data_IF_862463094277
#
_entry.id   IF_862463094277
#
_cell.length_a   1.000
_cell.length_b   1.000
_cell.length_c   1.000
_cell.angle_alpha   90.00
_cell.angle_beta   90.00
_cell.angle_gamma   90.00
#
_symmetry.space_group_name_H-M   'P 1'
#
loop_
_entity.id
_entity.type
_entity.pdbx_description
1 polymer ?
#
# COMPACT_ATOMS: atom_id res chain seq x y z
N UNK A 1 -2.02 -1.08 -15.33
CA UNK A 1 -3.25 -1.38 -16.34
C UNK A 1 -3.08 -1.63 -17.04
N UNK A 2 -2.10 -2.48 -17.70
CA UNK A 2 -2.31 -3.55 -18.71
C UNK A 2 -3.18 -5.02 -18.36
N UNK A 3 -2.60 -5.31 -16.84
CA UNK A 3 -3.46 -6.31 -16.52
C UNK A 3 -4.81 -6.07 -16.56
N UNK A 4 -5.23 -4.75 -15.97
CA UNK A 4 -6.48 -4.39 -15.60
C UNK A 4 -7.10 -4.91 -17.05
N UNK A 5 -6.69 -4.40 -18.22
CA UNK A 5 -7.14 -3.71 -19.60
C UNK A 5 -6.76 -5.77 -20.28
N UNK A 6 -6.68 -6.90 -19.78
CA UNK A 6 -6.34 -7.76 -19.99
C UNK A 6 -5.94 -8.10 -21.38
N UNK A 7 -4.55 -7.66 -21.47
CA UNK A 7 -3.00 -7.63 -22.12
C UNK A 7 -2.21 -8.48 -21.71
N UNK A 8 -3.08 -9.69 -21.23
CA UNK A 8 -1.64 -10.82 -20.75
C UNK A 8 -0.75 -10.99 -21.45
N UNK A 9 -0.56 -11.62 -22.55
CA UNK A 9 0.61 -11.40 -23.65
C UNK A 9 2.33 -10.68 -23.19
N UNK A 10 1.77 -9.42 -23.04
CA UNK A 10 2.57 -8.26 -23.12
C UNK A 10 3.03 -8.21 -21.36
N UNK A 11 2.43 -8.80 -20.56
CA UNK A 11 2.39 -8.33 -19.12
C UNK A 11 3.65 -9.74 -18.91
N UNK A 12 3.12 -10.80 -19.84
CA UNK A 12 3.75 -11.91 -19.38
C UNK A 12 5.33 -11.74 -20.19
N UNK A 13 5.28 -10.73 -20.91
CA UNK A 13 6.75 -10.42 -21.81
C UNK A 13 7.39 -9.58 -20.93
N UNK A 14 6.82 -8.50 -20.32
CA UNK A 14 7.26 -7.57 -19.19
C UNK A 14 7.92 -8.27 -17.95
N UNK A 15 6.96 -9.60 -17.69
CA UNK A 15 7.60 -9.81 -16.61
C UNK A 15 8.74 -11.23 -16.49
N UNK A 16 9.15 -11.77 -18.07
CA UNK A 16 10.34 -12.55 -18.47
C UNK A 16 11.55 -11.92 -18.47
N UNK A 17 11.23 -10.72 -19.10
CA UNK A 17 12.22 -9.34 -19.25
C UNK A 17 12.69 -9.02 -17.70
N UNK A 18 11.89 -8.52 -16.92
CA UNK A 18 12.31 -7.81 -16.05
C UNK A 18 12.83 -8.58 -14.95
N UNK A 19 12.00 -9.64 -14.29
CA UNK A 19 12.64 -10.79 -13.86
C UNK A 19 14.53 -11.50 -14.26
N UNK A 20 14.40 -11.68 -15.63
CA UNK A 20 15.86 -11.61 -15.73
C UNK A 20 16.73 -10.37 -15.98
N UNK A 21 16.51 -9.31 -15.57
CA UNK A 21 17.17 -7.96 -15.59
C UNK A 21 17.28 -7.97 -13.95
N UNK A 22 16.69 -8.56 -13.27
CA UNK A 22 16.60 -8.31 -11.68
C UNK A 22 17.21 -9.80 -10.95
N UNK A 23 17.67 -10.42 -11.75
CA UNK A 23 18.01 -11.97 -11.36
C UNK A 23 19.26 -11.64 -10.44
N UNK A 24 20.53 -11.03 -11.25
CA UNK A 24 21.62 -11.01 -10.58
C UNK A 24 22.08 -9.99 -9.23
N UNK A 25 20.84 -9.32 -8.99
CA UNK A 25 20.15 -8.70 -7.65
C UNK A 25 20.03 -9.63 -6.68
N UNK A 26 19.09 -10.63 -6.88
CA UNK A 26 18.22 -12.00 -6.59
C UNK A 26 19.66 -12.52 -5.90
N UNK A 27 20.47 -13.36 -7.10
CA UNK A 27 21.46 -14.07 -6.71
C UNK A 27 22.23 -13.63 -5.88
N UNK A 28 22.34 -11.99 -5.89
CA UNK A 28 23.19 -11.58 -4.93
C UNK A 28 22.59 -11.83 -3.36
N UNK A 29 21.69 -12.25 -2.88
CA UNK A 29 20.81 -11.78 -1.75
C UNK A 29 20.20 -10.68 -1.22
N UNK A 30 19.65 -9.97 -2.54
CA UNK A 30 19.40 -8.67 -2.57
C UNK A 30 17.59 -8.84 -2.37
N UNK A 31 17.03 -8.82 -1.25
CA UNK A 31 15.33 -8.30 -1.17
C UNK A 31 14.91 -7.32 -2.25
N UNK A 32 14.07 -7.46 -3.32
CA UNK A 32 12.91 -6.70 -3.90
C UNK A 32 12.04 -5.82 -3.24
N UNK A 33 12.24 -4.45 -2.79
CA UNK A 33 11.30 -3.64 -1.91
C UNK A 33 10.27 -3.38 -2.92
N UNK A 34 8.84 -3.62 -2.70
CA UNK A 34 7.59 -2.61 -3.48
C UNK A 34 6.93 -1.77 -2.51
N UNK A 35 7.16 -0.87 -3.22
CA UNK A 35 6.48 0.28 -2.31
C UNK A 35 5.01 0.33 -2.33
N UNK A 36 4.72 -0.13 -3.58
CA UNK A 36 2.90 -0.23 -3.49
C UNK A 36 2.55 -0.98 -3.76
N UNK A 37 1.47 -1.86 -2.93
CA UNK A 37 0.62 -2.82 -2.65
C UNK A 37 0.32 -3.97 -3.92
N UNK A 38 -0.38 -3.07 -4.74
CA UNK A 38 -0.48 -3.63 -6.10
C UNK A 38 0.77 -3.73 -7.58
N UNK A 39 1.86 -3.63 -6.79
CA UNK A 39 3.01 -4.11 -7.62
C UNK A 39 3.54 -5.18 -6.77
N UNK A 40 3.59 -5.38 -5.08
CA UNK A 40 3.91 -6.21 -4.74
C UNK A 40 3.36 -7.68 -4.96
N UNK A 41 2.46 -7.39 -5.02
CA UNK A 41 0.97 -8.51 -5.26
C UNK A 41 1.32 -9.02 -6.83
N UNK A 42 1.62 -8.47 -7.41
CA UNK A 42 2.17 -8.94 -8.83
C UNK A 42 3.10 -8.95 -9.05
N UNK A 43 4.05 -9.11 -8.46
CA UNK A 43 5.20 -9.51 -8.74
C UNK A 43 5.57 -10.96 -7.49
N UNK A 44 5.03 -11.01 -6.44
CA UNK A 44 4.91 -11.89 -6.14
C UNK A 44 4.06 -13.29 -5.83
N UNK A 45 2.74 -12.46 -6.69
CA UNK A 45 1.82 -13.97 -7.31
C UNK A 45 1.48 -13.91 -8.61
N UNK A 46 0.91 -12.60 -9.12
CA UNK A 46 0.53 -12.72 -10.48
C UNK A 46 1.24 -12.79 -11.42
N UNK A 47 2.11 -12.41 -11.51
CA UNK A 47 3.85 -12.82 -12.59
C UNK A 47 3.81 -14.40 -12.43
N UNK A 48 4.37 -15.19 -11.69
CA UNK A 48 3.84 -16.70 -11.25
C UNK A 48 2.74 -17.24 -11.84
N UNK A 49 1.67 -16.73 -11.80
CA UNK A 49 0.52 -17.57 -12.45
C UNK A 49 0.71 -17.16 -13.96
N UNK A 50 1.19 -16.15 -14.30
CA UNK A 50 1.03 -16.06 -15.87
C UNK A 50 2.32 -16.56 -16.57
N UNK A 51 3.44 -16.62 -15.71
CA UNK A 51 4.48 -17.59 -16.79
C UNK A 51 5.10 -18.54 -15.63
N UNK A 52 4.49 -19.35 -15.35
CA UNK A 52 4.83 -19.99 -13.83
C UNK A 52 5.56 -21.34 -14.46
N UNK A 53 6.46 -21.62 -15.69
CA UNK A 53 7.93 -22.39 -16.00
C UNK A 53 9.11 -21.37 -15.91
N UNK A 54 9.07 -19.86 -15.74
CA UNK A 54 10.37 -19.04 -15.55
C UNK A 54 10.82 -19.13 -14.43
N UNK A 55 12.07 -20.20 -14.43
CA UNK A 55 12.92 -19.76 -13.13
C UNK A 55 13.29 -18.20 -12.63
N UNK A 56 13.42 -17.49 -13.08
CA UNK A 56 13.80 -16.06 -13.20
C UNK A 56 12.59 -15.22 -12.24
N UNK A 57 11.48 -15.42 -12.85
CA UNK A 57 10.15 -15.07 -12.53
C UNK A 57 9.79 -14.96 -10.69
N UNK A 58 9.92 -16.94 -10.70
CA UNK A 58 9.82 -17.57 -9.40
C UNK A 58 10.83 -17.25 -8.42
N UNK A 59 12.08 -16.87 -8.97
CA UNK A 59 13.35 -16.47 -7.95
C UNK A 59 12.86 -14.97 -7.57
N UNK A 60 12.50 -13.69 -8.67
CA UNK A 60 12.04 -12.45 -8.31
C UNK A 60 10.75 -12.49 -6.98
N UNK A 61 9.88 -13.33 -7.61
CA UNK A 61 8.59 -13.42 -6.22
C UNK A 61 8.86 -13.65 -5.28
N UNK A 62 10.06 -14.85 -4.94
CA UNK A 62 10.93 -15.32 -3.61
C UNK A 62 11.36 -14.21 -2.62
N UNK A 63 12.09 -13.47 -3.83
CA UNK A 63 13.11 -12.06 -3.19
C UNK A 63 12.20 -10.93 -2.76
N UNK A 64 10.98 -11.04 -3.59
CA UNK A 64 9.92 -9.67 -3.29
C UNK A 64 9.48 -9.46 -2.11
N UNK A 65 9.37 -8.23 -1.35
CA UNK A 65 8.76 -7.99 -0.13
C UNK A 65 7.83 -6.95 -0.39
N UNK A 66 6.72 -6.53 0.00
CA UNK A 66 5.81 -5.55 0.43
C UNK A 66 6.61 -4.53 1.72
N UNK A 67 6.79 -3.07 1.18
CA UNK A 67 7.41 -2.17 2.35
C UNK A 67 7.18 -2.66 3.92
N UNK A 68 6.16 -2.78 3.85
CA UNK A 68 5.39 -2.90 5.22
C UNK A 68 5.94 -3.94 6.12
N UNK A 69 5.55 -5.25 5.17
CA UNK A 69 6.04 -6.62 5.50
C UNK A 69 7.63 -6.24 5.85
N UNK A 70 8.48 -5.53 5.04
CA UNK A 70 9.88 -5.76 5.00
C UNK A 70 10.62 -5.19 6.37
N UNK A 71 9.69 -3.83 6.36
CA UNK A 71 10.06 -3.16 8.09
C UNK A 71 9.50 -3.72 8.97
N UNK A 72 8.29 -4.62 9.26
CA UNK A 72 7.59 -5.88 10.42
C UNK A 72 9.00 -6.58 10.80
N UNK A 73 9.29 -7.15 9.58
CA UNK A 73 10.60 -8.23 9.63
C UNK A 73 11.48 -7.81 10.22
N UNK A 74 12.08 -6.86 9.88
CA UNK A 74 13.57 -5.74 10.56
C UNK A 74 13.34 -5.52 11.74
N UNK A 75 11.80 -4.80 11.94
CA UNK A 75 11.43 -4.81 13.61
C UNK A 75 11.91 -6.30 14.56
N UNK A 76 11.54 -7.49 14.30
CA UNK A 76 11.35 -8.66 14.98
C UNK A 76 12.54 -8.97 14.80
N UNK A 77 13.56 -9.01 13.50
CA UNK A 77 14.95 -10.03 13.64
C UNK A 77 16.13 -9.22 14.11
N UNK A 78 15.66 -7.74 13.77
CA UNK A 78 17.36 -7.36 14.20
C UNK A 78 17.02 -6.18 15.37
N UNK A 79 16.19 -5.88 15.05
CA UNK A 79 15.13 -3.89 15.89
C UNK A 79 15.17 -2.63 15.16
N UNK A 80 14.25 -2.02 15.24
CA UNK A 80 14.57 -0.65 14.58
C UNK A 80 15.84 0.21 15.15
N UNK A 81 16.54 0.93 14.38
CA UNK A 81 16.89 2.45 15.15
C UNK A 81 16.51 2.79 16.48
N UNK A 82 17.40 3.33 17.45
CA UNK A 82 16.56 3.86 18.24
C UNK A 82 16.50 5.71 17.85
N UNK A 83 15.59 6.51 18.32
CA UNK A 83 14.95 7.68 18.17
C UNK A 83 13.52 7.71 17.99
N UNK A 84 12.88 6.59 17.57
CA UNK A 84 11.21 6.59 17.42
C UNK A 84 10.68 7.04 18.51
N UNK A 85 10.15 8.26 18.30
CA UNK A 85 8.98 8.95 19.07
C UNK A 85 7.61 8.97 18.96
N UNK A 86 6.68 9.03 20.03
CA UNK A 86 5.33 9.48 19.86
C UNK A 86 4.92 10.72 18.62
N UNK A 87 4.06 10.37 18.15
CA UNK A 87 3.34 11.25 16.84
C UNK A 87 2.18 11.92 17.45
N UNK A 88 1.82 12.89 17.24
CA UNK A 88 0.82 13.75 17.94
C UNK A 88 -0.46 13.70 16.69
N UNK A 89 -1.82 13.49 17.05
CA UNK A 89 -3.03 13.46 16.49
C UNK A 89 -3.50 12.80 15.50
N UNK A 90 -2.48 11.28 15.69
CA UNK A 90 -3.34 9.84 15.51
C UNK A 90 -3.15 9.77 13.79
N UNK A 91 -3.44 8.51 13.78
CA UNK A 91 -3.83 7.68 12.52
C UNK A 91 -4.57 7.35 11.95
N UNK A 92 -5.75 7.42 10.87
CA UNK A 92 -6.68 6.48 10.24
C UNK A 92 -6.00 6.35 8.96
N UNK A 93 -5.81 4.21 9.37
CA UNK A 93 -4.61 3.69 8.44
C UNK A 93 -6.49 3.26 7.51
N UNK A 94 -5.78 3.33 5.99
CA UNK A 94 -6.76 2.35 5.27
C UNK A 94 -6.15 1.13 4.72
N UNK A 95 -6.56 -0.08 4.95
CA UNK A 95 -5.53 -0.93 4.31
C UNK A 95 -6.39 -0.98 2.89
N UNK A 96 -5.55 -1.25 2.02
CA UNK A 96 -5.88 -1.52 0.99
C UNK A 96 -6.00 -2.65 -0.06
N UNK A 97 -7.04 -3.01 -0.78
CA UNK A 97 -7.41 -4.33 -1.48
C UNK A 97 -6.47 -5.30 -1.64
N UNK A 98 -5.35 -4.35 -2.49
CA UNK A 98 -3.66 -5.31 -2.88
C UNK A 98 -2.78 -5.86 -1.69
N UNK A 99 -2.87 -4.66 -0.33
CA UNK A 99 -2.24 -5.25 1.08
C UNK A 99 -2.80 -6.90 1.39
N UNK A 100 -3.97 -6.51 1.61
CA UNK A 100 -4.96 -7.72 1.93
C UNK A 100 -4.99 -8.93 1.15
N UNK A 101 -5.00 -8.60 0.08
CA UNK A 101 -4.98 -9.66 -0.91
C UNK A 101 -3.23 -10.51 -0.64
N UNK A 102 -2.27 -9.82 -0.74
CA UNK A 102 -1.03 -10.65 -0.19
C UNK A 102 -1.39 -11.92 0.42
N UNK A 103 -2.11 -11.81 1.14
CA UNK A 103 -2.19 -12.24 2.80
C UNK A 103 -0.95 -12.69 3.56
N UNK A 104 -0.48 -11.39 4.03
CA UNK A 104 0.73 -11.14 5.01
C UNK A 104 0.00 -10.36 6.10
N UNK A 105 -1.33 -10.20 6.58
CA UNK A 105 -1.93 -10.08 7.52
C UNK A 105 -1.88 -8.21 7.64
N UNK A 106 -1.85 -7.49 8.54
CA UNK A 106 -2.21 -6.25 8.76
C UNK A 106 -0.49 -5.39 9.09
N UNK A 107 -0.41 -5.52 7.72
CA UNK A 107 1.63 -5.06 7.91
C UNK A 107 1.84 -3.69 8.26
N UNK A 108 0.74 -2.59 7.59
CA UNK A 108 1.26 -1.14 7.91
C UNK A 108 0.65 -1.17 9.47
N UNK A 109 -0.64 -1.64 9.77
CA UNK A 109 -0.69 -1.59 11.42
C UNK A 109 0.10 -2.31 12.14
N UNK A 110 1.09 -3.45 11.75
CA UNK A 110 1.80 -3.50 12.60
C UNK A 110 3.36 -2.75 12.84
N UNK A 111 3.51 -2.38 12.18
CA UNK A 111 4.30 -1.44 11.62
C UNK A 111 4.12 -0.17 12.03
N UNK A 112 2.97 0.50 11.93
CA UNK A 112 2.65 1.67 12.90
C UNK A 112 2.57 1.85 14.12
N UNK A 113 2.44 0.81 14.69
CA UNK A 113 2.39 0.27 16.07
C UNK A 113 3.77 0.61 16.88
N UNK A 114 4.41 0.06 16.25
CA UNK A 114 6.17 0.26 16.61
C UNK A 114 6.36 1.70 16.72
N UNK A 115 5.21 2.51 16.73
CA UNK A 115 5.59 3.82 16.88
C UNK A 115 4.99 4.17 18.45
N UNK A 116 5.66 4.62 19.73
CA UNK A 116 5.00 4.77 21.12
C UNK A 116 3.66 5.39 21.31
N UNK A 117 3.12 5.33 22.15
CA UNK A 117 1.91 5.59 22.07
C UNK A 117 0.58 6.36 20.70
N UNK A 118 1.01 5.60 19.46
CA UNK A 118 0.17 5.48 18.50
C UNK A 118 -1.18 5.71 18.63
N UNK A 119 -1.79 6.97 18.48
CA UNK A 119 -3.57 6.69 17.86
C UNK A 119 -3.71 6.05 16.82
N UNK A 120 -3.64 4.76 16.54
CA UNK A 120 -4.29 4.40 15.58
C UNK A 120 -6.04 3.45 15.11
N UNK A 121 -6.45 4.05 14.05
CA UNK A 121 -7.66 2.80 13.86
C UNK A 121 -7.49 2.88 12.40
N UNK A 122 -7.60 1.24 12.60
CA UNK A 122 -7.80 0.57 10.75
C UNK A 122 -8.92 0.09 9.97
N UNK A 123 -8.84 1.23 9.18
CA UNK A 123 -10.07 1.20 8.10
C UNK A 123 -9.88 0.09 6.79
N UNK A 124 -10.69 -0.94 6.88
CA UNK A 124 -10.55 -1.92 6.08
C UNK A 124 -11.67 -1.91 5.09
N UNK A 125 -11.61 -0.79 3.99
CA UNK A 125 -12.59 -1.00 3.53
C UNK A 125 -12.33 -0.33 1.91
N UNK A 126 -13.66 -0.27 0.97
CA UNK A 126 -13.06 -0.48 -0.85
C UNK A 126 -13.05 1.66 -0.48
N UNK A 127 -11.72 1.54 -1.22
CA UNK A 127 -11.74 3.07 -1.42
C UNK A 127 -12.11 3.09 -2.35
N UNK A 128 -12.95 2.49 -2.95
CA UNK A 128 -13.63 3.00 -4.78
C UNK A 128 -12.97 3.37 -5.98
N UNK A 129 -11.70 3.30 -5.82
CA UNK A 129 -10.97 4.22 -6.81
C UNK A 129 -10.67 2.68 -8.26
N UNK A 130 -10.55 1.61 -7.60
CA UNK A 130 -10.67 0.69 -9.11
C UNK A 130 -9.85 0.60 -9.67
N UNK A 131 -8.62 0.76 -9.24
CA UNK A 131 -7.21 1.00 -10.39
C UNK A 131 -6.91 2.11 -11.24
N UNK A 132 -7.30 2.49 -12.27
CA UNK A 132 -7.54 3.31 -13.35
C UNK A 132 -8.93 3.70 -13.26
N UNK A 133 -9.56 2.70 -13.42
CA UNK A 133 -11.03 2.82 -13.71
C UNK A 133 -11.67 4.47 -12.79
N UNK A 134 -11.35 4.10 -11.34
CA UNK A 134 -12.34 5.12 -10.48
C UNK A 134 -11.58 6.66 -11.37
N UNK A 135 -10.19 6.71 -11.58
CA UNK A 135 -9.78 8.17 -11.66
C UNK A 135 -10.12 8.84 -13.02
N UNK A 136 -11.29 7.66 -14.18
CA UNK A 136 -11.53 8.20 -15.21
C UNK A 136 -12.97 9.30 -14.96
N UNK A 137 -12.59 10.50 -15.71
CA UNK A 137 -13.99 11.24 -15.59
C UNK A 137 -15.27 10.72 -15.90
N UNK A 138 -15.42 10.18 -16.17
CA UNK A 138 -16.85 9.37 -16.83
C UNK A 138 -17.31 8.65 -15.41
N UNK A 139 -16.00 7.87 -15.01
CA UNK A 139 -16.36 6.55 -13.69
C UNK A 139 -15.78 7.42 -12.14
N UNK A 140 -15.35 8.52 -12.42
CA UNK A 140 -15.27 9.28 -10.97
C UNK A 140 -16.29 9.42 -10.03
N UNK A 141 -17.56 10.06 -10.28
CA UNK A 141 -18.68 10.26 -9.38
C UNK A 141 -19.04 8.88 -8.91
N UNK A 142 -19.34 7.60 -9.77
CA UNK A 142 -19.24 5.94 -9.30
C UNK A 142 -18.69 6.06 -8.27
N UNK A 143 -17.04 6.28 -8.98
CA UNK A 143 -15.72 5.30 -7.60
C UNK A 143 -16.14 6.72 -6.08
N UNK A 144 -16.49 7.54 -6.26
CA UNK A 144 -16.41 8.20 -4.66
C UNK A 144 -17.81 7.86 -4.46
N UNK A 145 -18.97 7.40 -4.77
CA UNK A 145 -20.17 7.03 -3.76
C UNK A 145 -19.74 5.61 -3.93
N UNK A 146 -18.92 4.60 -4.20
CA UNK A 146 -18.52 3.37 -3.66
C UNK A 146 -17.56 3.90 -2.64
N UNK A 147 -16.76 4.30 -3.08
CA UNK A 147 -15.42 5.40 -1.84
C UNK A 147 -16.37 5.92 -0.96
N UNK A 148 -17.46 6.18 -0.47
CA UNK A 148 -18.18 7.24 0.59
C UNK A 148 -18.34 6.66 1.94
N UNK A 149 -18.52 4.83 2.01
CA UNK A 149 -18.18 4.58 3.43
C UNK A 149 -16.85 4.66 3.77
N UNK A 150 -15.42 4.52 3.29
CA UNK A 150 -14.35 4.98 3.90
C UNK A 150 -14.15 6.18 4.19
N UNK A 151 -14.32 6.79 3.00
CA UNK A 151 -14.45 8.50 3.61
C UNK A 151 -15.02 8.77 4.63
N UNK A 152 -16.10 8.49 4.99
CA UNK A 152 -16.98 9.03 6.46
C UNK A 152 -16.28 8.30 7.33
N UNK A 153 -15.99 7.21 7.93
CA UNK A 153 -15.37 6.26 8.74
C UNK A 153 -13.52 7.05 8.86
N UNK A 154 -12.83 7.68 7.69
CA UNK A 154 -11.60 8.31 7.85
C UNK A 154 -12.21 9.88 8.44
N UNK A 155 -13.40 10.31 8.11
CA UNK A 155 -13.67 11.64 8.67
C UNK A 155 -14.07 11.66 9.98
N UNK A 156 -14.71 10.59 10.42
CA UNK A 156 -15.11 10.57 11.48
C UNK A 156 -14.22 10.08 12.87
N UNK A 157 -13.26 9.90 12.66
CA UNK A 157 -11.57 9.57 13.45
C UNK A 157 -11.51 10.55 14.08
N UNK A 158 -11.29 12.02 13.13
CA UNK A 158 -10.84 13.46 13.53
C UNK A 158 -9.17 13.20 13.40
N UNK A 159 -9.15 12.29 13.36
CA UNK A 159 -7.23 12.25 13.26
C UNK A 159 -6.14 12.80 12.23
N UNK A 160 -5.70 13.35 12.78
CA UNK A 160 -4.66 14.59 11.99
C UNK A 160 -3.73 13.65 10.58
N UNK A 161 -3.93 12.44 10.57
CA UNK A 161 -3.18 12.11 9.25
C UNK A 161 -4.28 10.61 8.72
N UNK A 162 -3.97 10.62 7.61
CA UNK A 162 -5.01 9.64 6.63
C UNK A 162 -3.55 8.95 6.45
N UNK A 163 -3.52 7.49 5.93
CA UNK A 163 -2.30 6.91 6.09
C UNK A 163 -3.13 5.63 4.74
N UNK A 164 -2.79 5.50 3.55
CA UNK A 164 -2.47 4.13 2.88
C UNK A 164 -1.53 3.86 1.88
N UNK A 165 -0.91 2.44 2.01
CA UNK A 165 0.22 1.79 1.13
C UNK A 165 -0.46 2.09 -0.33
N UNK A 166 -1.73 2.64 -0.55
CA UNK A 166 -2.02 2.70 -1.95
C UNK A 166 -2.26 4.23 -2.28
N UNK A 167 -0.98 4.83 -2.99
CA UNK A 167 -1.03 6.45 -3.43
C UNK A 167 -2.57 7.07 -3.66
N UNK A 168 -3.23 6.07 -4.95
CA UNK A 168 -4.59 6.25 -5.62
C UNK A 168 -5.73 6.06 -4.38
N UNK A 169 -5.41 5.08 -3.31
CA UNK A 169 -7.01 5.07 -2.42
C UNK A 169 -6.82 5.99 -1.64
N UNK A 170 -5.45 6.49 -1.31
CA UNK A 170 -5.04 7.54 -0.22
C UNK A 170 -5.82 8.64 -0.68
N UNK A 171 -5.25 9.17 -2.09
CA UNK A 171 -6.14 10.78 -2.39
C UNK A 171 -7.66 10.49 -2.82
N UNK A 172 -8.04 9.29 -3.42
CA UNK A 172 -9.29 9.03 -3.12
C UNK A 172 -10.28 9.17 -1.83
N UNK A 173 -9.94 8.53 -0.89
CA UNK A 173 -10.13 8.84 0.50
C UNK A 173 -10.33 10.22 0.54
N UNK A 174 -9.84 10.54 0.50
CA UNK A 174 -9.38 12.55 0.72
C UNK A 174 -10.47 12.92 0.00
N UNK A 175 -10.50 12.93 -1.30
CA UNK A 175 -11.80 13.49 -2.51
C UNK A 175 -13.11 13.17 -1.51
N UNK A 176 -13.05 11.94 -1.31
CA UNK A 176 -14.74 11.58 -0.70
C UNK A 176 -14.49 12.27 0.70
N UNK A 177 -13.39 12.51 1.54
CA UNK A 177 -13.75 13.35 2.52
C UNK A 177 -14.09 14.77 2.60
N UNK A 178 -13.79 15.22 1.75
CA UNK A 178 -14.20 16.53 1.25
C UNK A 178 -15.63 16.69 0.88
N UNK A 179 -16.65 15.64 0.80
CA UNK A 179 -17.81 15.37 0.36
C UNK A 179 -18.50 14.81 1.48
N UNK A 180 -18.09 14.91 2.69
CA UNK A 180 -19.11 13.89 3.87
C UNK A 180 -19.05 14.81 5.17
N UNK A 181 -19.76 15.14 5.84
CA UNK A 181 -19.80 16.14 6.77
C UNK A 181 -18.54 15.75 7.73
N UNK A 182 -17.92 16.43 8.47
CA UNK A 182 -16.96 16.48 9.49
C UNK A 182 -16.58 17.65 10.09
N UNK A 183 -16.37 18.02 11.53
CA UNK A 183 -16.18 19.17 11.61
C UNK A 183 -14.15 19.35 11.61
N UNK A 184 -13.07 18.27 11.70
CA UNK A 184 -11.66 18.67 11.81
C UNK A 184 -11.35 18.60 9.96
N UNK A 185 -10.28 19.36 10.02
CA UNK A 185 -10.04 19.67 8.08
C UNK A 185 -9.79 18.57 8.11
N UNK A 186 -9.87 18.16 6.60
CA UNK A 186 -9.12 16.94 5.90
C UNK A 186 -7.86 17.51 5.64
N UNK A 187 -7.18 16.17 5.83
CA UNK A 187 -5.34 16.70 5.49
C UNK A 187 -5.73 17.03 3.61
N UNK A 188 -4.38 17.56 3.47
CA UNK A 188 -3.89 18.16 2.16
C UNK A 188 -3.53 17.14 1.64
N UNK A 189 -2.81 15.83 1.90
CA UNK A 189 -2.08 14.76 1.02
C UNK A 189 -2.65 13.61 2.46
N UNK A 190 -2.48 12.17 1.75
CA UNK A 190 -2.22 10.69 2.29
C UNK A 190 -1.22 10.74 2.49
N UNK A 191 -1.09 10.15 3.81
CA UNK A 191 0.78 9.65 3.61
C UNK A 191 0.82 8.09 3.31
N UNK A 192 1.55 7.66 3.03
CA UNK A 192 2.18 6.31 2.80
C UNK A 192 2.33 5.65 4.48
N UNK A 193 2.18 4.11 4.80
CA UNK A 193 2.36 4.35 6.52
C UNK A 193 4.05 4.56 6.89
N UNK A 194 5.17 4.07 5.54
CA UNK A 194 6.35 4.53 5.96
C UNK A 194 6.72 5.70 5.74
N UNK A 195 5.71 6.87 5.39
CA UNK A 195 6.50 8.44 5.66
C UNK A 195 5.85 8.38 7.08
N UNK A 196 4.42 8.15 7.73
CA UNK A 196 4.32 8.11 9.35
C UNK A 196 5.45 7.98 9.73
N UNK A 197 6.05 6.42 9.73
CA UNK A 197 6.84 5.93 10.54
C UNK A 197 8.46 7.24 10.18
N UNK A 198 9.00 7.29 9.30
CA UNK A 198 10.04 8.25 9.21
C UNK A 198 9.75 9.84 9.67
N UNK A 199 8.16 10.32 10.07
CA UNK A 199 7.93 11.13 10.59
C UNK A 199 8.19 10.95 12.41
N UNK A 200 8.06 9.92 12.79
CA UNK A 200 7.72 9.81 14.20
C UNK A 200 9.45 9.61 14.32
N UNK A 201 10.71 9.32 13.63
CA UNK A 201 11.99 9.90 13.56
C UNK A 201 12.42 10.94 13.48
N UNK A 202 11.35 11.99 12.86
CA UNK A 202 11.80 13.27 13.14
C UNK A 202 12.54 13.90 11.66
N UNK A 203 12.05 12.65 10.63
CA UNK A 203 12.56 12.80 9.09
C UNK A 203 11.23 13.25 8.71
#
# INVERSE_FOLDING_TARGET
PQLEQGDLARVAETAVKVAAEMRPYVDAGKAVIALTPSCALMLKFEWPLLVPEDDNVKALSAATRDIDEYIVDIAKTEGLAEGLRSLDGGVALHLPCHSRAQNIGQKSAEMLRLIPDIELTVIERCSGHGGSWGVTKENFETALKVGKPVARQARQTEQKYVASGCPLAGAHILQGMERVDGEAPVPETANHPIEILAKAYGL
#
